data_IF_457939517887
#
_entry.id   IF_457939517887
#
_cell.length_a   1.000
_cell.length_b   1.000
_cell.length_c   1.000
_cell.angle_alpha   90.00
_cell.angle_beta   90.00
_cell.angle_gamma   90.00
#
_symmetry.space_group_name_H-M   'P 1'
#
loop_
_entity.id
_entity.type
_entity.pdbx_description
1 polymer ?
#
# COMPACT_ATOMS: atom_id res chain seq x y z
N UNK A 1 -4.35 2.68 -9.85
CA UNK A 1 -2.73 2.02 -9.89
C UNK A 1 -2.40 0.44 -9.59
N UNK A 2 -1.95 0.08 -10.80
CA UNK A 2 -1.25 -0.73 -10.86
C UNK A 2 0.03 -1.36 -10.39
N UNK A 3 0.27 -2.26 -9.00
CA UNK A 3 1.70 -2.59 -9.38
C UNK A 3 1.75 -4.03 -9.53
N UNK A 4 2.98 -4.32 -10.55
CA UNK A 4 3.38 -5.87 -10.62
C UNK A 4 4.07 -6.48 -10.23
N UNK A 5 4.19 -7.71 -9.19
CA UNK A 5 4.93 -8.26 -8.95
C UNK A 5 6.10 -8.59 -9.33
N UNK A 6 6.04 -9.16 -10.75
CA UNK A 6 7.43 -9.27 -11.59
C UNK A 6 7.95 -8.13 -11.79
N UNK A 7 7.79 -6.84 -11.48
CA UNK A 7 8.48 -5.14 -11.34
C UNK A 7 8.71 -5.43 -10.63
N UNK A 8 8.44 -5.45 -9.60
CA UNK A 8 8.99 -5.22 -8.13
C UNK A 8 10.30 -5.06 -7.43
N UNK A 9 10.64 -4.56 -6.82
CA UNK A 9 11.86 -4.18 -6.24
C UNK A 9 11.92 -5.58 -5.27
N UNK A 10 11.11 -5.55 -4.50
CA UNK A 10 10.90 -7.02 -3.60
C UNK A 10 9.70 -7.40 -3.38
N UNK A 11 9.27 -8.50 -2.81
CA UNK A 11 8.13 -8.74 -2.37
C UNK A 11 6.99 -8.39 -1.62
N UNK A 12 7.39 -7.21 -0.66
CA UNK A 12 6.85 -6.30 -0.21
C UNK A 12 6.89 -4.97 -0.22
N UNK A 13 5.65 -4.46 0.15
CA UNK A 13 5.52 -3.24 0.15
C UNK A 13 5.14 -2.20 0.82
N UNK A 14 5.32 -1.32 1.38
CA UNK A 14 4.53 -0.34 2.32
C UNK A 14 3.75 0.89 1.42
N UNK A 15 2.43 1.41 1.98
CA UNK A 15 2.09 2.79 1.64
C UNK A 15 1.86 4.23 2.73
N UNK A 16 2.34 5.12 2.31
CA UNK A 16 2.30 6.05 3.61
C UNK A 16 1.24 6.90 2.96
N UNK A 17 0.21 7.75 3.64
CA UNK A 17 -0.46 9.20 2.81
C UNK A 17 0.73 10.26 3.53
N UNK A 18 0.89 11.40 2.26
CA UNK A 18 1.79 12.11 2.13
C UNK A 18 0.85 13.41 2.45
N UNK A 19 1.39 13.92 3.82
CA UNK A 19 0.67 14.88 4.58
C UNK A 19 -0.56 15.57 5.16
N UNK A 20 -1.72 14.70 4.54
CA UNK A 20 -3.23 14.42 4.94
C UNK A 20 -3.83 12.72 5.03
N UNK A 21 -4.98 13.04 5.39
CA UNK A 21 -5.92 12.00 5.16
C UNK A 21 -5.93 11.39 3.93
N UNK A 22 -5.58 10.23 3.62
CA UNK A 22 -6.35 10.03 2.42
C UNK A 22 -7.69 8.56 2.66
N UNK A 23 -8.59 8.78 1.96
CA UNK A 23 -9.92 8.58 2.33
C UNK A 23 -10.05 7.24 0.86
N UNK A 24 -11.23 6.63 0.74
CA UNK A 24 -11.40 5.27 0.24
C UNK A 24 -9.99 4.51 -0.26
N UNK A 25 -9.38 4.21 0.16
CA UNK A 25 -7.98 4.18 -0.08
C UNK A 25 -8.48 2.27 0.04
N UNK A 26 -7.94 1.61 -1.29
CA UNK A 26 -8.34 0.34 -1.39
C UNK A 26 -7.43 -0.10 -1.72
N UNK A 27 -7.04 -1.46 -1.42
CA UNK A 27 -5.93 -2.64 -2.31
C UNK A 27 -6.76 -3.67 -2.39
N UNK A 28 -6.20 -4.09 -3.68
CA UNK A 28 -6.72 -5.76 -3.99
C UNK A 28 -5.36 -6.48 -4.62
N UNK A 29 -5.56 -7.84 -4.19
CA UNK A 29 -4.68 -8.69 -4.96
C UNK A 29 -3.26 -8.61 -4.02
N UNK A 30 -3.46 -7.93 -2.78
CA UNK A 30 -2.07 -8.19 -1.98
C UNK A 30 -2.76 -9.05 -0.43
N UNK A 31 -1.76 -9.71 0.45
CA UNK A 31 -1.59 -10.56 1.65
C UNK A 31 -2.96 -9.59 2.41
N UNK A 32 -2.73 -8.58 2.51
CA UNK A 32 -3.76 -7.84 3.34
C UNK A 32 -4.55 -6.94 3.06
N UNK A 33 -5.65 -6.60 2.19
CA UNK A 33 -6.41 -6.40 1.22
C UNK A 33 -7.17 -5.26 2.33
N UNK A 34 -7.36 -3.58 1.57
CA UNK A 34 -8.04 -2.60 2.36
C UNK A 34 -8.91 -2.94 1.59
N UNK A 35 -10.55 -2.30 2.06
CA UNK A 35 -11.71 -1.91 1.13
C UNK A 35 -12.78 -0.59 2.08
N UNK A 36 -12.35 1.04 1.47
CA UNK A 36 -12.82 1.77 1.81
C UNK A 36 -12.04 2.78 3.37
N UNK A 37 -11.03 2.70 3.16
CA UNK A 37 -10.07 2.78 4.73
C UNK A 37 -9.84 4.10 4.21
N UNK A 38 -9.58 4.75 5.45
CA UNK A 38 -9.04 6.11 5.57
C UNK A 38 -7.71 5.36 6.38
N UNK A 39 -6.74 6.21 5.46
CA UNK A 39 -5.17 5.82 5.90
C UNK A 39 -5.13 7.74 6.55
N UNK A 40 -4.13 7.82 7.51
CA UNK A 40 -3.62 8.75 8.15
C UNK A 40 -2.53 9.00 8.75
N UNK A 41 -1.52 10.30 8.61
CA UNK A 41 -0.55 10.21 8.76
C UNK A 41 -0.12 10.25 10.10
N UNK A 42 -1.14 10.44 10.80
CA UNK A 42 -0.56 10.20 12.26
C UNK A 42 -1.20 8.93 12.92
N UNK A 43 -1.33 7.75 12.03
CA UNK A 43 -1.66 6.79 12.25
C UNK A 43 -0.50 5.73 12.14
N UNK A 44 -0.46 4.99 13.36
CA UNK A 44 0.89 4.02 13.36
C UNK A 44 1.06 2.66 12.63
N UNK A 45 0.23 3.04 11.57
CA UNK A 45 -0.35 1.62 10.90
C UNK A 45 0.65 2.06 9.68
N UNK A 46 1.73 1.94 9.57
CA UNK A 46 2.53 1.36 8.14
C UNK A 46 1.56 0.22 7.57
N UNK A 47 1.46 0.49 6.23
CA UNK A 47 0.58 -0.26 5.97
C UNK A 47 1.61 -1.29 5.14
N UNK A 48 1.91 -2.26 5.73
CA UNK A 48 3.18 -3.01 5.04
C UNK A 48 2.46 -4.46 4.47
N UNK A 49 2.89 -4.12 3.34
CA UNK A 49 1.61 -5.68 2.35
C UNK A 49 2.80 -5.78 1.75
N UNK A 50 2.24 -7.20 1.11
CA UNK A 50 2.98 -8.23 0.13
C UNK A 50 1.80 -8.97 -0.70
N UNK A 51 2.37 -8.67 -1.89
CA UNK A 51 1.40 -9.54 -3.61
C UNK A 51 0.81 -11.31 -2.88
N UNK A 52 0.14 -10.94 -3.12
CA UNK A 52 -0.46 -12.33 -3.41
C UNK A 52 -1.13 -12.65 -4.60
N UNK A 53 -1.16 -12.03 -5.16
CA UNK A 53 -1.25 -11.80 -6.94
C UNK A 53 -0.47 -11.45 -7.68
N UNK A 54 0.16 -11.74 -8.54
CA UNK A 54 0.27 -10.94 -9.59
C UNK A 54 0.49 -9.46 -10.16
N UNK A 55 -0.54 -8.91 -9.60
CA UNK A 55 -1.24 -7.59 -9.45
C UNK A 55 -1.95 -7.42 -8.17
N UNK A 56 -1.10 -5.93 -8.09
CA UNK A 56 -2.13 -5.66 -6.79
C UNK A 56 -2.50 -4.08 -7.20
N UNK A 57 -3.92 -3.88 -6.97
CA UNK A 57 -4.63 -2.96 -7.52
C UNK A 57 -4.61 -1.47 -6.34
N UNK A 58 -4.60 -0.94 -6.39
CA UNK A 58 -4.48 0.78 -5.04
C UNK A 58 -5.15 1.42 -5.74
N UNK A 59 -6.42 1.93 -4.97
CA UNK A 59 -7.15 3.56 -5.60
C UNK A 59 -7.03 4.11 -4.38
N UNK A 60 -7.55 5.43 -4.33
CA UNK A 60 -7.85 6.07 -3.87
C UNK A 60 -8.69 7.06 -4.47
N UNK A 61 -9.47 8.00 -2.93
CA UNK A 61 -10.14 9.36 -3.63
C UNK A 61 -9.32 10.46 -3.86
N UNK A 62 -8.58 11.01 -2.87
CA UNK A 62 -7.39 11.96 -2.95
C UNK A 62 -6.45 12.24 -2.11
N UNK A 63 -5.60 12.99 -2.35
CA UNK A 63 -4.50 12.95 -1.93
C UNK A 63 -3.43 12.12 -2.33
N UNK A 64 -2.06 12.27 -1.77
CA UNK A 64 -0.75 11.87 -2.43
C UNK A 64 -0.66 10.64 -1.50
N UNK A 65 0.01 9.75 -1.59
CA UNK A 65 0.86 8.26 -0.96
C UNK A 65 1.89 8.02 -1.39
N UNK A 66 2.92 7.45 -0.76
CA UNK A 66 4.20 7.20 -1.46
C UNK A 66 4.28 5.67 -1.30
N UNK A 67 4.45 4.92 -2.15
CA UNK A 67 4.87 3.64 -2.24
C UNK A 67 6.02 3.43 -1.96
N UNK A 68 6.45 2.12 -0.65
CA UNK A 68 7.63 1.49 -0.95
C UNK A 68 8.27 0.23 -1.12
N UNK A 69 8.69 0.03 -1.89
CA UNK A 69 8.88 -1.78 -2.41
C UNK A 69 10.15 -2.18 -1.76
N UNK A 70 10.42 -3.13 -1.15
CA UNK A 70 11.44 -3.64 -0.14
C UNK A 70 11.69 -5.26 -0.28
N UNK A 71 12.44 -5.66 -0.12
CA UNK A 71 13.04 -6.89 -0.12
C UNK A 71 12.95 -7.54 1.55
N UNK A 72 12.71 -6.82 2.43
CA UNK A 72 12.36 -7.52 3.49
C UNK A 72 11.06 -6.91 3.85
N UNK A 73 11.03 -7.33 5.20
CA UNK A 73 9.21 -7.14 5.89
C UNK A 73 9.30 -5.44 6.13
N UNK A 74 10.88 -5.33 6.27
CA UNK A 74 11.11 -3.47 6.14
C UNK A 74 11.12 -3.38 8.05
N UNK A 75 10.63 -2.34 8.37
CA UNK A 75 10.26 -2.00 10.39
C UNK A 75 9.77 -3.69 10.76
N UNK A 76 10.95 -4.49 11.23
CA UNK A 76 10.66 -5.35 12.18
C UNK A 76 10.88 -5.29 13.82
#
# INVERSE_FOLDING_TARGET
TVIKKDEAYGPFFSVFPLGAEVYHFNIEGAKYPLTDHTLSPYDSLCVSNQWLEDEVKISFMNGIVILMETKDKGQD
#
